data_IF_565616524353
#
_entry.id   IF_565616524353
#
_cell.length_a   1.000
_cell.length_b   1.000
_cell.length_c   1.000
_cell.angle_alpha   90.00
_cell.angle_beta   90.00
_cell.angle_gamma   90.00
#
_symmetry.space_group_name_H-M   'P 1'
#
loop_
_entity.id
_entity.type
_entity.pdbx_description
1 polymer ?
#
# COMPACT_ATOMS: atom_id res chain seq x y z
N UNK A 1 6.20 -0.68 8.58
CA UNK A 1 6.05 -1.74 8.07
C UNK A 1 4.94 -2.50 7.77
N UNK A 2 4.55 -2.97 6.63
CA UNK A 2 3.45 -3.97 6.37
C UNK A 2 3.90 -5.15 5.72
N UNK A 3 2.59 -5.93 5.83
CA UNK A 3 2.79 -6.91 4.72
C UNK A 3 1.61 -6.89 3.27
N UNK A 4 2.10 -6.93 2.00
CA UNK A 4 1.21 -6.99 0.85
C UNK A 4 0.41 -8.29 1.37
N UNK A 5 -0.72 -8.26 1.35
CA UNK A 5 -2.16 -9.02 1.05
C UNK A 5 -2.41 -9.52 -0.31
N UNK A 6 -2.60 -8.60 -1.05
CA UNK A 6 -2.97 -8.28 -2.59
C UNK A 6 -2.84 -7.01 -3.54
N UNK A 7 -3.17 -6.83 -4.35
CA UNK A 7 -3.18 -6.05 -5.27
C UNK A 7 -4.46 -6.12 -6.19
N UNK A 8 -5.16 -4.92 -6.87
CA UNK A 8 -5.91 -4.77 -8.26
C UNK A 8 -5.92 -4.10 -9.29
N UNK A 9 -5.38 -4.33 -10.44
CA UNK A 9 -5.38 -3.29 -11.44
C UNK A 9 -6.49 -3.61 -11.69
N UNK A 10 -6.96 -2.12 -12.70
CA UNK A 10 -7.95 -1.89 -13.28
C UNK A 10 -7.78 -0.59 -14.20
N UNK A 11 -8.50 -0.69 -15.38
CA UNK A 11 -8.40 0.64 -16.42
C UNK A 11 -9.30 1.36 -16.54
N UNK A 12 -9.62 2.35 -17.08
CA UNK A 12 -10.54 3.42 -17.44
C UNK A 12 -9.99 4.25 -18.99
N UNK A 13 -11.00 4.97 -19.22
CA UNK A 13 -10.54 5.40 -20.63
C UNK A 13 -9.59 7.05 -20.08
N UNK A 14 -9.16 7.22 -19.10
CA UNK A 14 -8.12 8.08 -18.46
C UNK A 14 -6.58 7.39 -18.31
N UNK A 15 -6.76 5.93 -18.25
CA UNK A 15 -5.29 5.16 -18.18
C UNK A 15 -5.37 3.89 -17.25
N UNK A 16 -4.38 3.36 -16.89
CA UNK A 16 -4.41 1.97 -15.97
C UNK A 16 -3.86 2.20 -14.60
N UNK A 17 -4.63 1.64 -13.68
CA UNK A 17 -4.24 2.11 -12.68
C UNK A 17 -3.82 0.75 -11.78
N UNK A 18 -3.46 0.95 -10.60
CA UNK A 18 -3.39 -0.31 -9.58
C UNK A 18 -3.59 0.11 -8.14
N UNK A 19 -4.12 -0.75 -7.46
CA UNK A 19 -4.58 -0.54 -5.49
C UNK A 19 -3.73 -1.69 -5.56
N UNK A 20 -2.53 -1.30 -4.26
CA UNK A 20 -2.43 -2.11 -3.39
C UNK A 20 -3.00 -2.42 -2.29
N UNK A 21 -3.53 -3.47 -1.73
CA UNK A 21 -3.58 -3.76 0.05
C UNK A 21 -2.56 -4.30 0.59
N UNK A 22 -2.40 -3.68 2.08
CA UNK A 22 -1.59 -3.97 2.59
C UNK A 22 -1.54 -3.88 4.22
N UNK A 23 -1.62 -4.68 4.75
CA UNK A 23 -1.78 -5.14 5.99
C UNK A 23 -0.85 -4.25 7.16
N UNK A 24 -1.01 -3.14 7.77
CA UNK A 24 -0.76 -2.81 8.62
C UNK A 24 -0.89 -3.30 10.10
N UNK A 25 0.06 -3.32 11.35
CA UNK A 25 -0.82 -2.95 12.51
C UNK A 25 -1.37 -1.36 13.13
N UNK A 26 -2.54 -1.54 13.77
CA UNK A 26 -3.14 -0.40 14.70
C UNK A 26 -1.82 0.40 15.42
N UNK A 27 -1.83 1.74 15.64
CA UNK A 27 -0.88 2.53 15.86
C UNK A 27 -1.07 2.25 17.71
N UNK A 28 -0.04 2.65 18.33
CA UNK A 28 -0.17 2.10 20.02
C UNK A 28 -1.55 3.23 20.27
N UNK A 29 -2.10 4.17 19.77
CA UNK A 29 -2.74 5.24 20.25
C UNK A 29 -4.18 4.51 20.00
N UNK A 30 -4.66 3.93 18.66
CA UNK A 30 -5.85 3.46 18.40
C UNK A 30 -6.03 2.39 19.35
N UNK A 31 -4.58 1.24 19.40
CA UNK A 31 -5.00 0.17 20.61
C UNK A 31 -5.49 0.82 21.91
N UNK A 32 -4.93 1.51 22.53
CA UNK A 32 -5.56 2.19 23.66
C UNK A 32 -6.80 2.98 23.14
N UNK A 33 -7.27 3.36 22.09
CA UNK A 33 -9.00 3.75 21.89
C UNK A 33 -9.89 2.36 21.70
N UNK A 34 -8.62 0.79 21.89
CA UNK A 34 -9.58 -0.11 21.50
C UNK A 34 -9.52 -0.85 20.40
N UNK A 35 -9.01 -0.33 19.23
CA UNK A 35 -8.76 -1.52 18.26
C UNK A 35 -7.65 -2.73 18.34
N UNK A 36 -8.29 -3.38 17.65
CA UNK A 36 -7.39 -4.87 17.95
C UNK A 36 -6.99 -5.77 16.65
N UNK A 37 -5.97 -6.27 16.75
CA UNK A 37 -5.44 -6.96 15.56
C UNK A 37 -4.56 -5.69 14.27
N UNK A 38 -4.90 -5.98 13.24
CA UNK A 38 -4.24 -4.93 12.00
C UNK A 38 -5.18 -4.53 11.21
N UNK A 39 -4.80 -3.31 10.56
CA UNK A 39 -5.76 -2.48 10.03
C UNK A 39 -5.24 -2.88 7.98
N UNK A 40 -6.05 -2.86 7.14
CA UNK A 40 -5.69 -3.20 5.37
C UNK A 40 -5.69 -1.76 5.16
N UNK A 41 -4.87 -1.16 4.41
CA UNK A 41 -4.46 0.12 3.96
C UNK A 41 -4.37 -0.08 1.99
N UNK A 42 -5.57 0.08 1.53
CA UNK A 42 -5.49 0.61 -0.16
C UNK A 42 -4.48 1.89 -0.44
N UNK A 43 -3.07 0.96 -1.12
CA UNK A 43 -2.81 2.42 -1.73
C UNK A 43 -2.44 2.56 -3.15
N UNK A 44 -2.81 3.63 -3.83
CA UNK A 44 -2.50 3.71 -5.11
C UNK A 44 -1.22 3.24 -5.51
N UNK A 45 -0.53 2.47 -6.82
CA UNK A 45 0.83 2.57 -7.39
C UNK A 45 0.74 3.40 -8.41
N UNK A 46 1.99 4.49 -8.25
CA UNK A 46 2.62 4.83 -9.57
C UNK A 46 2.62 4.00 -10.69
N UNK A 47 2.05 4.60 -12.07
CA UNK A 47 2.02 4.08 -13.33
C UNK A 47 3.53 2.95 -13.65
N UNK A 48 4.58 3.68 -13.14
CA UNK A 48 5.64 3.58 -13.70
C UNK A 48 6.39 2.33 -12.49
N UNK A 49 5.49 1.87 -11.63
CA UNK A 49 5.86 0.37 -10.40
C UNK A 49 4.58 -0.47 -10.42
N UNK A 50 3.45 -0.29 -11.36
CA UNK A 50 2.92 -1.04 -10.96
C UNK A 50 3.53 -2.85 -11.32
N UNK A 51 4.49 -2.68 -12.72
CA UNK A 51 5.14 -3.96 -13.60
C UNK A 51 5.65 -4.96 -12.24
N UNK A 52 6.24 -4.00 -11.16
CA UNK A 52 7.23 -4.26 -10.13
C UNK A 52 6.33 -5.23 -9.36
N UNK A 53 4.81 -5.48 -9.11
CA UNK A 53 3.44 -6.07 -8.24
C UNK A 53 3.22 -7.33 -9.16
N UNK A 54 4.16 -8.32 -8.92
CA UNK A 54 3.80 -9.82 -9.03
C UNK A 54 2.69 -10.93 -8.25
N UNK A 55 2.33 -11.39 -8.96
CA UNK A 55 1.81 -12.52 -7.85
C UNK A 55 2.75 -13.33 -6.32
N UNK A 56 4.17 -13.37 -6.77
CA UNK A 56 4.73 -13.60 -6.13
C UNK A 56 5.37 -12.73 -4.64
N UNK A 57 4.78 -11.74 -4.76
CA UNK A 57 4.90 -10.77 -3.64
C UNK A 57 3.98 -10.21 -2.86
N UNK A 58 3.01 -11.22 -2.83
CA UNK A 58 1.82 -11.54 -1.93
C UNK A 58 2.62 -12.27 -0.92
N UNK A 59 2.07 -12.08 0.46
CA UNK A 59 2.26 -12.27 1.38
C UNK A 59 4.16 -12.29 2.23
N UNK A 60 5.04 -11.19 1.02
CA UNK A 60 6.00 -10.35 1.34
C UNK A 60 6.01 -9.09 2.36
N UNK A 61 7.03 -9.25 3.17
CA UNK A 61 7.22 -7.17 3.58
C UNK A 61 7.78 -6.38 2.94
N UNK A 62 6.51 -5.57 2.82
CA UNK A 62 6.55 -4.51 2.20
C UNK A 62 6.83 -3.21 2.98
N UNK A 63 7.94 -2.49 2.52
CA UNK A 63 7.97 -0.58 3.26
C UNK A 63 7.80 -0.14 2.14
N UNK A 64 7.03 0.84 2.23
CA UNK A 64 6.31 2.10 1.17
C UNK A 64 6.92 3.11 1.50
N UNK A 65 7.45 3.79 1.05
CA UNK A 65 8.05 5.82 1.04
C UNK A 65 7.00 6.66 0.55
N UNK A 66 6.52 7.53 1.09
CA UNK A 66 5.64 8.46 1.11
C UNK A 66 6.39 9.76 0.71
N UNK A 67 5.87 10.78 -0.20
CA UNK A 67 6.24 12.20 -0.74
C UNK A 67 5.21 13.32 -0.34
N UNK A 68 5.56 14.17 0.55
CA UNK A 68 4.14 15.01 0.41
C UNK A 68 4.17 16.09 -0.66
N UNK A 69 3.15 15.72 -1.77
CA UNK A 69 2.75 16.75 -2.20
C UNK A 69 2.50 18.40 -2.03
N UNK A 70 2.00 19.04 -1.91
CA UNK A 70 1.33 20.17 -1.17
C UNK A 70 0.71 19.87 0.20
N UNK A 71 -0.21 19.21 0.56
CA UNK A 71 -0.76 18.92 1.65
C UNK A 71 -1.42 17.59 2.31
N UNK A 72 -0.57 16.90 0.99
CA UNK A 72 -1.15 15.28 0.57
C UNK A 72 -0.08 14.53 0.39
N UNK A 73 -0.38 13.10 1.53
CA UNK A 73 0.79 12.37 0.79
C UNK A 73 0.54 11.05 -0.24
N UNK A 74 1.77 11.28 -1.21
CA UNK A 74 1.39 10.42 -2.33
C UNK A 74 2.71 9.28 -2.13
N UNK A 75 2.06 8.56 -2.57
CA UNK A 75 3.36 7.30 -2.75
C UNK A 75 3.97 7.42 -3.24
N UNK A 76 5.81 7.85 -3.22
CA UNK A 76 6.55 8.13 -3.99
C UNK A 76 7.18 6.87 -4.45
N UNK A 77 7.42 5.54 -3.60
CA UNK A 77 8.27 4.26 -3.76
C UNK A 77 7.76 3.21 -3.16
N UNK A 78 8.21 1.64 -3.10
CA UNK A 78 8.05 0.53 -2.24
C UNK A 78 9.04 -0.32 -2.31
N UNK A 79 9.48 -1.38 -1.40
CA UNK A 79 10.05 -2.21 -1.72
C UNK A 79 10.12 -3.32 -0.68
N UNK A 80 10.14 -4.64 -1.15
CA UNK A 80 9.88 -5.90 -0.34
C UNK A 80 11.49 -6.11 0.49
N UNK A 81 11.10 -6.60 1.71
CA UNK A 81 12.16 -7.23 2.37
C UNK A 81 12.24 -8.90 2.40
#
# INVERSE_FOLDING_TARGET
>A
MGKLIGYKKFSNQKGNYCIMDVQKDYSAREKERGSVGSRVESVFVPEDKQHLLTPECVGKQIQIDYEIVGSRAYMSDFRFK
#
